data_IF_957513757332
#
_entry.id   IF_957513757332
#
_cell.length_a   1.000
_cell.length_b   1.000
_cell.length_c   1.000
_cell.angle_alpha   90.00
_cell.angle_beta   90.00
_cell.angle_gamma   90.00
#
_symmetry.space_group_name_H-M   'P 1'
#
loop_
_entity.id
_entity.type
_entity.pdbx_description
1 polymer ?
#
# COMPACT_ATOMS: atom_id res chain seq x y z
N UNK A 1 3.45 -16.16 -6.80
CA UNK A 1 5.13 -15.76 -7.79
C UNK A 1 5.03 -16.55 -8.38
N UNK A 2 5.68 -18.08 -8.25
CA UNK A 2 5.77 -19.27 -8.72
C UNK A 2 4.98 -19.94 -9.61
N UNK A 3 3.73 -19.35 -9.22
CA UNK A 3 2.87 -19.74 -10.47
C UNK A 3 2.51 -18.48 -11.75
N UNK A 4 2.94 -17.73 -11.02
CA UNK A 4 2.87 -16.56 -12.03
C UNK A 4 4.14 -16.40 -12.57
N UNK A 5 5.03 -16.81 -12.63
CA UNK A 5 5.99 -16.88 -13.18
C UNK A 5 6.32 -17.60 -14.46
N UNK A 6 4.82 -18.56 -14.42
CA UNK A 6 5.10 -19.07 -15.79
C UNK A 6 4.04 -18.97 -16.93
N UNK A 7 3.86 -17.62 -16.83
CA UNK A 7 2.29 -16.81 -17.29
C UNK A 7 3.37 -15.63 -18.12
N UNK A 8 3.44 -15.49 -19.64
CA UNK A 8 3.96 -14.45 -20.66
C UNK A 8 4.16 -13.25 -19.62
N UNK A 9 5.36 -12.51 -20.35
CA UNK A 9 6.07 -11.94 -19.61
C UNK A 9 5.29 -10.37 -19.67
N UNK A 10 5.24 -9.41 -18.94
CA UNK A 10 4.41 -8.56 -19.18
C UNK A 10 5.41 -7.16 -19.31
N UNK A 11 6.01 -6.37 -20.07
CA UNK A 11 6.77 -5.44 -20.14
C UNK A 11 8.13 -5.56 -19.78
N UNK A 12 8.55 -7.06 -20.44
CA UNK A 12 10.06 -7.67 -19.56
C UNK A 12 10.14 -7.94 -18.74
N UNK A 13 9.14 -8.05 -17.97
CA UNK A 13 9.08 -8.82 -16.85
C UNK A 13 8.38 -9.61 -15.96
N UNK A 14 8.60 -10.47 -15.61
CA UNK A 14 7.47 -11.87 -15.14
C UNK A 14 6.60 -11.33 -14.38
N UNK A 15 5.03 -12.15 -14.04
CA UNK A 15 3.88 -11.97 -13.13
C UNK A 15 4.58 -11.88 -12.02
N UNK A 16 4.07 -11.12 -10.60
CA UNK A 16 4.05 -11.45 -9.81
C UNK A 16 3.00 -10.71 -9.04
N UNK A 17 2.37 -11.29 -7.20
CA UNK A 17 1.35 -10.57 -6.98
C UNK A 17 1.11 -9.14 -6.53
N UNK A 18 2.50 -8.61 -6.09
CA UNK A 18 2.73 -7.19 -5.96
C UNK A 18 3.01 -6.56 -6.86
N UNK A 19 3.10 -7.07 -8.46
CA UNK A 19 2.91 -6.39 -9.87
C UNK A 19 1.66 -6.06 -9.74
N UNK A 20 1.27 -6.89 -9.58
CA UNK A 20 -0.63 -7.06 -9.81
C UNK A 20 -1.33 -6.16 -9.03
N UNK A 21 -0.87 -6.08 -7.55
CA UNK A 21 -1.36 -5.11 -6.86
C UNK A 21 -0.93 -3.52 -7.34
N UNK A 22 0.43 -3.28 -7.35
CA UNK A 22 0.86 -2.19 -8.09
C UNK A 22 -0.26 -1.70 -9.33
N UNK A 23 -0.35 -2.28 -10.28
CA UNK A 23 -1.56 -1.94 -10.96
C UNK A 23 -2.85 -1.51 -10.27
N UNK A 24 -3.35 -2.15 -9.45
CA UNK A 24 -4.65 -2.08 -9.13
C UNK A 24 -4.08 -0.53 -7.95
N UNK A 25 -3.20 -0.09 -7.99
CA UNK A 25 -3.11 0.83 -6.31
C UNK A 25 -2.09 2.33 -7.42
N UNK A 26 -2.52 2.23 -8.91
CA UNK A 26 -1.72 3.31 -9.43
C UNK A 26 -2.74 4.11 -9.82
N UNK A 27 -3.94 4.49 -9.82
CA UNK A 27 -5.00 5.57 -9.96
C UNK A 27 -5.15 6.13 -8.20
N UNK A 28 -4.45 5.28 -7.31
CA UNK A 28 -4.21 6.10 -5.84
C UNK A 28 -3.12 6.55 -5.70
N UNK A 29 -1.42 6.59 -6.38
CA UNK A 29 -0.72 6.98 -6.75
C UNK A 29 -0.81 8.47 -7.10
N UNK A 30 -1.85 8.56 -8.44
CA UNK A 30 -2.20 9.92 -9.08
C UNK A 30 -3.11 10.18 -8.09
N UNK A 31 -4.12 9.88 -7.63
CA UNK A 31 -5.17 10.71 -6.51
C UNK A 31 -4.62 11.43 -5.35
N UNK A 32 -3.34 10.79 -4.87
CA UNK A 32 -2.21 11.02 -3.85
C UNK A 32 -1.61 12.41 -4.30
N UNK A 33 -1.51 12.91 -5.53
CA UNK A 33 -1.06 14.20 -5.78
C UNK A 33 0.43 13.78 -6.37
N UNK A 34 0.77 12.40 -6.48
CA UNK A 34 2.40 12.50 -6.85
C UNK A 34 2.68 13.06 -8.36
N UNK A 35 3.60 13.09 -8.69
CA UNK A 35 4.27 13.72 -10.29
C UNK A 35 3.68 12.48 -11.18
N UNK A 36 4.00 12.41 -12.51
CA UNK A 36 3.81 11.11 -13.48
C UNK A 36 4.91 10.39 -13.29
N UNK A 37 5.86 10.70 -13.58
CA UNK A 37 7.61 10.16 -13.23
C UNK A 37 7.19 9.07 -12.09
N UNK A 38 6.61 9.75 -10.63
CA UNK A 38 6.60 8.55 -9.40
C UNK A 38 5.58 8.08 -9.19
N UNK A 39 4.81 7.91 -10.52
CA UNK A 39 3.49 7.05 -10.35
C UNK A 39 3.06 5.55 -9.70
N UNK A 40 4.42 4.89 -10.85
CA UNK A 40 4.34 3.65 -10.92
C UNK A 40 5.67 3.08 -9.42
N UNK A 41 6.11 4.38 -9.21
CA UNK A 41 7.23 4.18 -7.94
C UNK A 41 6.31 3.83 -6.51
N UNK A 42 5.33 4.70 -6.91
CA UNK A 42 4.46 4.92 -5.54
C UNK A 42 3.18 4.09 -5.38
N UNK A 43 2.72 3.74 -6.46
CA UNK A 43 1.66 2.26 -6.98
C UNK A 43 3.05 0.95 -6.49
N UNK A 44 3.68 1.11 -6.56
CA UNK A 44 4.75 -0.39 -6.27
C UNK A 44 4.50 -0.55 -4.70
N UNK A 45 4.78 0.86 -4.18
CA UNK A 45 4.77 1.11 -2.45
C UNK A 45 3.34 0.47 -2.17
N UNK A 46 2.78 1.28 -2.70
CA UNK A 46 1.06 1.07 -1.93
C UNK A 46 0.54 -0.41 -2.06
N UNK A 47 0.87 -0.56 -3.39
CA UNK A 47 0.56 -2.27 -3.86
C UNK A 47 1.31 -3.02 -2.49
N UNK A 48 2.52 -3.57 -2.84
CA UNK A 48 3.50 -4.28 -2.20
C UNK A 48 2.98 -4.70 -0.62
N UNK A 49 2.12 -3.80 -0.16
CA UNK A 49 2.25 -3.43 1.70
C UNK A 49 1.19 -4.49 1.83
N UNK A 50 0.39 -4.15 0.73
CA UNK A 50 -0.86 -5.78 1.27
C UNK A 50 -0.43 -7.17 1.16
N UNK A 51 0.74 -7.36 0.75
CA UNK A 51 1.00 -9.15 1.02
C UNK A 51 2.75 -8.35 1.85
N UNK A 52 3.55 -7.70 2.07
CA UNK A 52 4.99 -7.72 2.43
C UNK A 52 4.58 -6.70 3.58
N UNK A 53 3.52 -6.40 4.30
CA UNK A 53 3.22 -5.34 5.22
C UNK A 53 4.19 -3.69 5.10
N UNK A 54 3.65 -3.27 6.10
CA UNK A 54 4.14 -1.91 6.03
C UNK A 54 5.37 -1.37 6.22
N UNK A 55 6.01 -2.19 6.82
CA UNK A 55 7.49 -2.11 7.56
C UNK A 55 8.60 -2.49 6.46
N UNK A 56 8.23 -3.47 5.66
CA UNK A 56 8.86 -3.87 4.02
C UNK A 56 8.78 -2.67 2.85
N UNK A 57 7.46 -2.31 3.01
CA UNK A 57 7.37 -1.09 2.45
C UNK A 57 7.72 0.22 2.65
N UNK A 58 7.96 0.79 4.25
CA UNK A 58 9.14 1.67 4.87
C UNK A 58 10.15 1.36 4.14
N UNK A 59 11.41 -0.18 4.39
CA UNK A 59 12.55 -0.16 3.91
C UNK A 59 12.60 -0.23 2.46
N UNK A 60 11.48 -0.02 1.42
CA UNK A 60 11.50 -0.10 -0.34
C UNK A 60 11.28 1.98 0.28
N UNK A 61 10.83 2.38 0.56
CA UNK A 61 10.54 3.99 0.64
C UNK A 61 12.00 4.63 0.95
N UNK A 62 13.16 3.80 1.92
CA UNK A 62 14.22 4.08 2.42
C UNK A 62 14.78 4.36 1.27
N UNK A 63 15.28 3.11 0.69
CA UNK A 63 15.98 2.86 -0.80
C UNK A 63 15.79 3.27 -2.06
N UNK A 64 14.33 3.94 -1.95
CA UNK A 64 14.02 5.11 -2.80
C UNK A 64 14.62 6.57 -2.44
N UNK A 65 14.32 6.82 -1.31
CA UNK A 65 14.92 8.20 -0.71
C UNK A 65 16.39 8.45 -0.79
N UNK A 66 16.96 6.90 -0.47
CA UNK A 66 18.61 7.19 -0.70
C UNK A 66 19.22 7.19 -1.87
N UNK A 67 18.74 7.28 -2.97
CA UNK A 67 18.78 7.34 -4.11
C UNK A 67 19.59 8.61 -4.62
N UNK A 68 20.50 8.58 -5.73
CA UNK A 68 21.26 9.70 -5.95
C UNK A 68 21.06 9.79 -7.26
N UNK A 69 20.06 10.75 -8.60
CA UNK A 69 19.35 11.61 -7.11
C UNK A 69 18.42 10.71 -7.09
N UNK A 70 17.17 11.73 -5.78
CA UNK A 70 16.27 11.00 -5.38
C UNK A 70 15.21 10.82 -6.28
N UNK A 71 14.55 10.06 -6.52
CA UNK A 71 13.23 9.43 -7.35
C UNK A 71 11.81 9.81 -7.39
N UNK A 72 11.71 10.71 -5.79
CA UNK A 72 10.58 11.48 -4.97
C UNK A 72 11.11 12.59 -4.40
N UNK A 73 10.03 13.70 -5.04
CA UNK A 73 10.18 15.11 -4.65
C UNK A 73 9.83 14.91 -3.34
N UNK A 74 10.26 15.93 -2.37
CA UNK A 74 10.04 16.25 -1.23
C UNK A 74 8.59 16.16 -0.64
N UNK A 75 7.63 16.93 -1.50
CA UNK A 75 6.43 16.50 -0.87
C UNK A 75 6.03 15.19 -1.11
N UNK A 76 6.42 14.50 -2.46
CA UNK A 76 5.85 12.95 -2.44
C UNK A 76 6.28 11.84 -1.44
N UNK A 77 7.48 12.04 -0.95
CA UNK A 77 8.38 11.93 -0.02
C UNK A 77 7.12 12.01 1.46
N UNK A 78 6.94 13.04 1.65
CA UNK A 78 6.11 13.35 2.48
C UNK A 78 4.60 12.67 2.66
N UNK A 79 4.18 13.04 1.43
CA UNK A 79 2.60 12.33 1.32
C UNK A 79 2.61 10.78 1.01
N UNK A 80 4.05 9.95 0.13
CA UNK A 80 3.96 8.57 0.86
C UNK A 80 4.26 8.30 2.24
N UNK A 81 5.19 8.76 2.61
CA UNK A 81 5.16 8.64 4.33
C UNK A 81 4.22 8.50 5.22
N UNK A 82 3.18 9.09 5.18
CA UNK A 82 1.97 9.12 5.64
C UNK A 82 1.05 8.33 5.05
N UNK A 83 0.89 7.85 3.28
CA UNK A 83 0.06 7.12 2.68
C UNK A 83 0.99 5.59 3.64
N UNK A 84 1.92 5.52 3.83
CA UNK A 84 2.15 3.73 4.25
C UNK A 84 1.91 3.71 5.78
N UNK A 85 1.33 4.58 6.55
CA UNK A 85 1.09 4.97 7.98
C UNK A 85 0.00 4.19 8.58
N UNK A 86 -0.09 2.67 7.91
CA UNK A 86 -1.46 1.67 8.84
C UNK A 86 -0.84 0.51 8.15
N UNK A 87 -1.16 -0.42 9.44
CA UNK A 87 -1.19 -1.90 8.89
C UNK A 87 -2.64 -1.92 7.79
N UNK A 88 -2.00 -1.92 6.26
CA UNK A 88 -2.94 -2.27 5.26
C UNK A 88 -2.21 -3.30 4.71
N UNK A 89 -2.74 -5.03 5.48
CA UNK A 89 -2.46 -6.10 4.97
C UNK A 89 -3.18 -6.97 5.40
N UNK A 90 -3.05 -8.12 4.44
CA UNK A 90 -3.81 -9.23 4.55
C UNK A 90 -3.70 -10.06 6.21
N UNK A 91 -2.32 -10.06 6.44
CA UNK A 91 -2.26 -10.85 7.80
C UNK A 91 -2.52 -9.49 9.13
N UNK A 92 -2.61 -8.22 8.86
CA UNK A 92 -3.36 -7.46 9.70
C UNK A 92 -4.72 -7.74 9.62
N UNK A 93 -5.50 -8.01 8.63
CA UNK A 93 -6.89 -8.00 8.64
C UNK A 93 -7.08 -9.37 9.22
N UNK A 94 -6.31 -10.27 9.26
CA UNK A 94 -6.24 -11.33 10.16
C UNK A 94 -6.12 -11.48 11.60
N UNK A 95 -5.20 -10.75 12.10
CA UNK A 95 -4.91 -10.47 13.32
C UNK A 95 -6.27 -9.15 13.88
N UNK A 96 -6.64 -8.63 13.54
CA UNK A 96 -8.03 -7.83 13.88
C UNK A 96 -9.23 -8.71 13.81
N UNK A 97 -9.29 -9.00 12.91
CA UNK A 97 -10.99 -10.27 12.75
C UNK A 97 -10.59 -11.56 13.47
N UNK A 98 -8.99 -12.13 13.88
CA UNK A 98 -9.00 -13.01 15.06
C UNK A 98 -8.98 -12.62 16.13
N UNK A 99 -8.59 -11.44 16.68
CA UNK A 99 -8.73 -10.50 17.84
C UNK A 99 -9.74 -10.34 18.29
N UNK A 100 -10.45 -9.66 17.59
CA UNK A 100 -11.84 -9.21 17.96
C UNK A 100 -12.58 -10.27 18.14
N UNK A 101 -12.30 -11.33 17.14
CA UNK A 101 -13.52 -12.25 17.22
C UNK A 101 -13.23 -13.32 18.47
N UNK A 102 -11.99 -13.15 19.74
CA UNK A 102 -11.62 -14.13 19.99
C UNK A 102 -12.18 -13.04 21.83
N UNK A 103 -12.43 -11.69 21.48
CA UNK A 103 -12.84 -11.32 22.65
C UNK A 103 -14.74 -10.94 22.41
N UNK A 104 -15.16 -11.13 21.49
CA UNK A 104 -16.77 -11.33 21.03
C UNK A 104 -16.84 -12.08 20.17
N UNK A 105 -17.29 -13.82 20.98
CA UNK A 105 -17.16 -14.59 20.03
C UNK A 105 -18.66 -15.38 19.24
N UNK A 106 -19.63 -14.68 19.97
CA UNK A 106 -21.16 -14.60 19.52
C UNK A 106 -20.94 -13.41 17.88
N UNK A 107 -20.17 -12.91 17.84
CA UNK A 107 -19.83 -11.66 16.48
C UNK A 107 -18.91 -12.19 15.50
N UNK A 108 -17.90 -13.33 15.71
CA UNK A 108 -17.48 -13.72 14.66
C UNK A 108 -17.51 -13.63 13.80
N UNK A 109 -19.22 -14.31 13.11
CA UNK A 109 -19.49 -14.31 12.15
C UNK A 109 -19.40 -12.64 11.42
N UNK A 110 -19.94 -11.72 11.83
CA UNK A 110 -20.30 -10.62 11.71
C UNK A 110 -18.34 -9.95 11.42
N UNK A 111 -18.13 -10.22 12.49
CA UNK A 111 -16.88 -9.74 12.17
C UNK A 111 -15.44 -10.05 11.02
N UNK A 112 -15.86 -11.41 10.75
CA UNK A 112 -15.11 -12.12 9.38
C UNK A 112 -15.87 -11.58 7.91
N UNK A 113 -17.26 -10.94 8.28
CA UNK A 113 -17.54 -10.41 7.03
C UNK A 113 -17.13 -9.24 6.59
N UNK A 114 -17.02 -8.42 7.66
CA UNK A 114 -15.99 -7.34 7.42
C UNK A 114 -14.53 -6.66 7.52
N UNK A 115 -14.08 -7.89 7.88
CA UNK A 115 -12.31 -8.36 7.45
C UNK A 115 -12.03 -7.24 6.12
N UNK A 116 -12.82 -7.55 5.03
CA UNK A 116 -12.16 -7.02 3.85
C UNK A 116 -12.68 -5.60 3.31
N UNK A 117 -13.69 -5.73 3.83
CA UNK A 117 -14.33 -3.85 3.93
C UNK A 117 -13.03 -2.98 4.74
N UNK A 118 -13.10 -3.62 6.34
CA UNK A 118 -12.40 -2.91 6.92
C UNK A 118 -10.81 -2.70 6.49
N UNK A 119 -10.84 -3.72 5.78
CA UNK A 119 -8.60 -3.55 4.98
C UNK A 119 -8.93 -2.31 4.25
N UNK A 120 -9.97 -2.12 3.20
CA UNK A 120 -10.16 -1.40 2.43
C UNK A 120 -10.24 -0.13 2.52
N UNK A 121 -11.22 0.08 3.89
CA UNK A 121 -11.72 1.70 4.57
C UNK A 121 -9.78 2.10 5.17
N UNK A 122 -9.43 1.06 5.88
CA UNK A 122 -7.75 1.55 6.40
C UNK A 122 -7.25 1.77 5.18
N UNK A 123 -6.86 1.74 3.83
CA UNK A 123 -6.25 1.87 2.99
C UNK A 123 -6.54 3.36 2.48
N UNK A 124 -7.66 3.29 2.14
CA UNK A 124 -8.29 4.69 2.06
C UNK A 124 -8.47 6.02 2.95
N UNK A 125 -8.47 5.56 4.65
CA UNK A 125 -7.50 6.18 5.60
C UNK A 125 -6.34 6.64 5.37
N UNK A 126 -5.78 6.14 5.37
CA UNK A 126 -4.23 6.09 5.13
C UNK A 126 -3.96 6.84 4.06
N UNK A 127 -4.38 6.56 2.58
CA UNK A 127 -3.92 7.59 1.61
C UNK A 127 -4.69 9.07 1.87
N UNK A 128 -6.03 9.26 2.87
CA UNK A 128 -6.07 10.59 2.76
C UNK A 128 -5.55 11.13 3.88
N UNK A 129 -4.55 10.83 4.72
CA UNK A 129 -3.64 11.25 5.78
C UNK A 129 -2.67 11.98 4.72
N UNK A 130 -1.99 11.27 3.36
CA UNK A 130 -1.25 11.16 2.94
C UNK A 130 -1.55 12.54 1.96
N UNK A 131 -2.65 12.57 1.49
CA UNK A 131 -2.90 13.73 1.30
C UNK A 131 -2.92 15.08 1.93
N UNK A 132 -3.81 14.78 2.64
CA UNK A 132 -3.52 15.87 4.16
C UNK A 132 -2.56 16.40 3.91
N UNK A 133 -1.34 15.14 4.27
CA UNK A 133 0.20 15.44 4.52
C UNK A 133 0.81 16.47 3.15
N UNK A 134 0.61 15.67 2.00
CA UNK A 134 1.37 16.15 0.83
C UNK A 134 0.75 17.70 0.78
N UNK A 135 -0.55 17.72 1.07
CA UNK A 135 -0.72 19.44 0.75
C UNK A 135 -0.59 20.84 1.69
N UNK A 136 -0.55 20.06 2.93
CA UNK A 136 0.41 20.54 3.93
C UNK A 136 1.92 20.95 4.08
N UNK A 137 2.95 20.43 2.84
CA UNK A 137 4.15 20.11 2.70
C UNK A 137 3.95 21.00 1.47
N UNK A 138 3.39 21.52 0.78
CA UNK A 138 3.58 22.27 -0.26
C UNK A 138 3.69 23.85 0.29
N UNK A 139 4.49 24.43 1.61
CA UNK A 139 4.64 25.27 2.32
C UNK A 139 5.72 26.19 1.89
#
# INVERSE_FOLDING_TARGET
DLALAQLPTISGMPLSVTRILAWLTLPFAVLLGLRPEEWQIGADLLGSRFIETEVAAYFKLAAVQSASPSPLAPRSLTAMTYALCGFVHVASMGIFVGGISALAPHRAKDISLLGLRALWTAFLTTLLTGCIAGVLSSS
#
